data_IF_878850518703
#
_entry.id   IF_878850518703
#
_cell.length_a   1.000
_cell.length_b   1.000
_cell.length_c   1.000
_cell.angle_alpha   90.00
_cell.angle_beta   90.00
_cell.angle_gamma   90.00
#
_symmetry.space_group_name_H-M   'P 1'
#
loop_
_entity.id
_entity.type
_entity.pdbx_description
1 polymer ?
#
# COMPACT_ATOMS: atom_id res chain seq x y z
N UNK A 1 8.71 12.44 -12.88
CA UNK A 1 7.03 12.41 -12.54
C UNK A 1 7.43 12.69 -11.04
N UNK A 2 6.26 13.40 -10.50
CA UNK A 2 6.54 13.16 -8.51
C UNK A 2 5.58 11.76 -8.26
N UNK A 3 6.61 11.08 -7.47
CA UNK A 3 5.64 10.20 -7.22
C UNK A 3 4.44 10.41 -6.34
N UNK A 4 4.44 11.57 -5.38
CA UNK A 4 3.54 11.59 -4.54
C UNK A 4 2.38 11.94 -5.14
N UNK A 5 2.35 12.35 -6.67
CA UNK A 5 0.94 11.92 -7.50
C UNK A 5 0.37 10.66 -8.03
N UNK A 6 1.18 9.47 -7.85
CA UNK A 6 1.14 8.26 -8.18
C UNK A 6 -0.11 7.48 -7.72
N UNK A 7 -1.30 7.38 -8.05
CA UNK A 7 -2.13 6.37 -7.51
C UNK A 7 -1.76 5.19 -6.67
N UNK A 8 -1.07 4.86 -6.92
CA UNK A 8 -0.28 3.37 -5.97
C UNK A 8 0.09 4.23 -4.85
N UNK A 9 1.10 4.81 -5.01
CA UNK A 9 1.81 5.61 -3.80
C UNK A 9 1.06 6.08 -2.95
N UNK A 10 -0.60 6.78 -3.50
CA UNK A 10 -1.25 7.23 -2.83
C UNK A 10 -1.74 6.08 -1.66
N UNK A 11 -2.41 4.76 -2.56
CA UNK A 11 -2.65 3.92 -1.93
C UNK A 11 -2.19 3.12 -0.73
N UNK A 12 -1.29 3.29 -1.07
CA UNK A 12 -0.39 2.63 -0.05
C UNK A 12 0.49 3.54 0.78
N UNK A 13 0.44 4.93 0.75
CA UNK A 13 -0.24 5.35 2.01
C UNK A 13 -0.85 5.48 2.60
N UNK A 14 -2.11 5.29 2.42
CA UNK A 14 -3.32 5.15 2.98
C UNK A 14 -3.48 4.05 3.79
N UNK A 15 -3.03 3.01 3.13
CA UNK A 15 -3.15 1.41 3.49
C UNK A 15 -2.43 1.55 4.56
N UNK A 16 -0.91 2.38 5.07
CA UNK A 16 -0.08 2.42 6.33
C UNK A 16 -0.81 3.03 7.51
N UNK A 17 -1.35 4.06 6.88
CA UNK A 17 -1.84 5.23 7.69
C UNK A 17 -3.05 4.79 8.61
N UNK A 18 -4.13 4.33 8.02
CA UNK A 18 -5.18 3.28 7.97
C UNK A 18 -5.00 1.88 9.02
N UNK A 19 -3.85 0.63 8.45
CA UNK A 19 -3.50 -0.27 8.88
C UNK A 19 -4.78 -1.56 8.09
N UNK A 20 -5.79 -0.81 7.22
CA UNK A 20 -6.51 -1.30 6.70
C UNK A 20 -6.79 -1.13 5.31
N UNK A 21 -6.87 -2.43 4.63
CA UNK A 21 -7.00 -2.15 3.02
C UNK A 21 -8.64 -1.17 2.92
N UNK A 22 -9.39 -2.40 3.51
CA UNK A 22 -10.83 -1.51 3.53
C UNK A 22 -11.15 0.13 3.88
N UNK A 23 -10.48 0.46 5.16
CA UNK A 23 -10.39 1.76 5.52
C UNK A 23 -9.58 2.52 4.30
N UNK A 24 -8.68 2.30 3.84
CA UNK A 24 -7.76 2.63 3.13
C UNK A 24 -8.89 3.24 1.47
N UNK A 25 -9.53 2.36 1.68
CA UNK A 25 -10.40 1.97 -0.18
C UNK A 25 -11.35 3.12 0.46
N UNK A 26 -11.92 3.03 1.60
CA UNK A 26 -13.07 4.30 2.14
C UNK A 26 -12.57 5.74 1.91
N UNK A 27 -11.37 5.59 2.21
CA UNK A 27 -10.97 7.19 3.12
C UNK A 27 -10.39 7.66 1.39
N UNK A 28 -10.10 7.09 0.41
CA UNK A 28 -10.06 6.95 -1.41
C UNK A 28 -10.97 7.07 -1.88
N UNK A 29 -12.09 7.37 -1.77
CA UNK A 29 -13.36 6.88 -2.33
C UNK A 29 -13.44 5.95 -3.42
N UNK A 30 -12.42 4.76 -3.37
CA UNK A 30 -12.31 3.16 -4.09
C UNK A 30 -12.71 2.39 -3.58
N UNK A 31 -12.90 1.32 -4.19
CA UNK A 31 -12.94 -0.09 -3.58
C UNK A 31 -12.33 -1.17 -3.45
N UNK A 32 -12.32 -1.82 -2.24
CA UNK A 32 -11.17 -2.67 -1.53
C UNK A 32 -10.18 -3.20 -2.95
N UNK A 33 -10.79 -4.33 -3.93
CA UNK A 33 -10.14 -4.62 -4.61
C UNK A 33 -9.34 -3.97 -5.45
N UNK A 34 -10.03 -2.45 -5.95
CA UNK A 34 -9.13 -1.51 -6.59
C UNK A 34 -7.64 -0.96 -5.83
N UNK A 35 -8.32 -1.38 -4.44
CA UNK A 35 -6.56 -0.74 -3.32
C UNK A 35 -6.15 -1.84 -3.96
N UNK A 36 -6.50 -3.63 -3.12
CA UNK A 36 -5.44 -4.57 -3.69
C UNK A 36 -4.61 -4.92 -4.82
N UNK A 37 -5.39 -4.25 -5.97
CA UNK A 37 -4.73 -4.08 -7.06
C UNK A 37 -3.14 -2.97 -7.31
N UNK A 38 -3.58 -1.58 -6.64
CA UNK A 38 -2.81 -1.12 -6.56
C UNK A 38 -1.60 -1.69 -5.55
N UNK A 39 -1.62 -1.93 -4.26
CA UNK A 39 -0.76 -2.51 -4.16
C UNK A 39 -0.04 -3.71 -5.00
N UNK A 40 -0.79 -4.84 -5.31
CA UNK A 40 -0.19 -5.97 -6.21
C UNK A 40 0.78 -5.27 -6.95
N UNK A 41 0.49 -3.99 -8.06
CA UNK A 41 0.68 -3.87 -9.29
C UNK A 41 2.26 -2.95 -7.98
N UNK A 42 2.06 -2.27 -7.49
CA UNK A 42 3.49 -1.68 -6.88
C UNK A 42 4.58 -2.86 -6.39
N UNK A 43 4.04 -4.23 -5.85
CA UNK A 43 4.62 -5.51 -5.48
C UNK A 43 5.51 -6.11 -6.46
N UNK A 44 4.38 -6.06 -7.64
CA UNK A 44 5.17 -6.61 -8.99
C UNK A 44 6.06 -5.76 -9.40
N UNK A 45 5.97 -4.20 -9.80
CA UNK A 45 6.75 -3.20 -10.11
C UNK A 45 8.37 -3.08 -9.80
N UNK A 46 8.24 -3.12 -8.34
CA UNK A 46 9.34 -3.44 -7.55
C UNK A 46 10.05 -4.47 -6.89
N UNK A 47 9.57 -5.74 -7.43
CA UNK A 47 9.99 -7.35 -6.96
C UNK A 47 10.12 -7.43 -5.89
N UNK A 48 9.09 -6.91 -4.95
CA UNK A 48 9.34 -7.09 -3.53
C UNK A 48 7.70 -7.61 -2.80
N UNK A 49 7.63 -7.59 -1.15
CA UNK A 49 6.57 -8.16 -0.63
C UNK A 49 6.44 -6.91 0.35
N UNK A 50 5.23 -5.77 -0.11
CA UNK A 50 5.60 -4.78 1.08
C UNK A 50 4.76 -5.12 1.92
N UNK A 51 3.55 -5.96 2.32
CA UNK A 51 2.68 -6.19 3.29
C UNK A 51 2.80 -7.60 3.61
N UNK A 52 2.70 -7.94 5.18
CA UNK A 52 2.57 -9.30 5.09
C UNK A 52 1.19 -9.47 6.24
N UNK A 53 0.58 -10.48 5.90
CA UNK A 53 -0.69 -10.93 6.57
C UNK A 53 -0.05 -12.38 7.80
N UNK A 54 -0.10 -11.88 9.12
CA UNK A 54 0.28 -12.89 10.27
C UNK A 54 -1.00 -12.49 11.15
N UNK A 55 -1.28 -13.64 11.44
CA UNK A 55 -2.43 -14.00 12.49
C UNK A 55 -3.38 -13.01 12.49
N UNK A 56 -3.76 -12.54 11.32
CA UNK A 56 -5.17 -11.44 11.15
C UNK A 56 -4.02 -10.26 11.14
N UNK A 57 -3.56 -10.01 11.11
CA UNK A 57 -2.90 -8.28 11.51
C UNK A 57 -2.33 -7.90 9.94
N UNK A 58 -1.97 -7.02 9.50
CA UNK A 58 -1.16 -6.57 8.46
C UNK A 58 0.13 -5.86 8.78
N UNK A 59 1.21 -6.16 8.22
CA UNK A 59 2.28 -5.80 8.75
C UNK A 59 3.16 -5.21 7.31
N UNK A 60 3.94 -4.59 7.77
CA UNK A 60 4.71 -4.15 6.39
C UNK A 60 6.39 -5.28 6.74
N UNK A 61 6.83 -5.56 5.68
CA UNK A 61 7.92 -6.30 5.30
C UNK A 61 9.31 -5.31 5.53
N UNK A 62 10.23 -6.05 5.60
CA UNK A 62 11.38 -5.14 5.70
C UNK A 62 11.87 -3.94 4.55
N UNK A 63 11.49 -4.43 3.20
CA UNK A 63 11.34 -3.97 2.35
C UNK A 63 10.90 -2.85 2.16
N UNK A 64 8.90 -3.14 2.50
CA UNK A 64 7.83 -2.04 2.62
C UNK A 64 8.21 -1.43 3.30
N UNK A 65 8.92 -1.39 4.30
CA UNK A 65 9.16 -0.28 5.46
C UNK A 65 10.32 0.94 4.72
N UNK A 66 11.08 0.49 3.72
CA UNK A 66 11.93 1.17 3.30
C UNK A 66 11.16 1.94 2.31
N UNK A 67 10.30 1.23 1.15
CA UNK A 67 9.86 2.18 0.66
C UNK A 67 8.73 2.96 1.20
N UNK A 68 7.71 2.55 2.00
CA UNK A 68 7.35 3.46 2.49
C UNK A 68 8.10 5.12 3.11
N UNK A 69 9.45 5.00 3.17
CA UNK A 69 10.23 5.99 4.15
C UNK A 69 10.55 6.92 3.07
N UNK A 70 10.29 5.98 1.44
CA UNK A 70 10.80 6.79 0.44
C UNK A 70 9.97 7.44 -0.39
N UNK A 71 8.36 7.33 0.12
CA UNK A 71 7.11 7.30 -0.78
C UNK A 71 7.08 8.47 -0.06
N UNK A 72 7.19 8.78 1.31
CA UNK A 72 7.17 9.97 2.28
C UNK A 72 7.61 10.89 2.78
#
# INVERSE_FOLDING_TARGET
MNAMLDPKVQTLLAVVETGSFTRAAAQLSLTQPAVSHHIAQLEQELDIRIFLREKGRLSLTREGKIVVRCAR
#
